data_IF_759316967735
#
_entry.id   IF_759316967735
#
_cell.length_a   1.000
_cell.length_b   1.000
_cell.length_c   1.000
_cell.angle_alpha   90.00
_cell.angle_beta   90.00
_cell.angle_gamma   90.00
#
_symmetry.space_group_name_H-M   'P 1'
#
loop_
_entity.id
_entity.type
_entity.pdbx_description
1 polymer ?
#
# COMPACT_ATOMS: atom_id res chain seq x y z
N UNK A 1 -8.58 30.39 -5.02
CA UNK A 1 -7.12 30.20 -5.17
C UNK A 1 -6.58 29.17 -5.88
N UNK A 2 -6.41 28.98 -6.97
CA UNK A 2 -6.03 27.47 -7.61
C UNK A 2 -5.57 26.79 -6.61
N UNK A 3 -5.19 25.59 -6.60
CA UNK A 3 -4.35 24.45 -6.01
C UNK A 3 -3.44 24.23 -6.85
N UNK A 4 -3.07 24.78 -8.02
CA UNK A 4 -2.01 24.36 -9.10
C UNK A 4 -0.64 24.79 -8.88
N UNK A 5 -0.53 26.49 -8.04
CA UNK A 5 0.50 27.21 -7.79
C UNK A 5 1.05 27.09 -7.15
N UNK A 6 1.36 25.05 -5.90
CA UNK A 6 1.96 24.79 -4.89
C UNK A 6 3.17 23.41 -5.00
N UNK A 7 3.34 24.16 -6.59
CA UNK A 7 4.27 22.55 -6.76
C UNK A 7 5.23 22.95 -7.46
N UNK A 8 6.51 22.46 -7.45
CA UNK A 8 7.39 22.91 -8.61
C UNK A 8 7.27 22.59 -9.51
N UNK A 9 7.82 23.81 -11.11
CA UNK A 9 7.48 23.57 -12.54
C UNK A 9 8.92 23.08 -12.85
N UNK A 10 9.08 21.80 -13.31
CA UNK A 10 10.09 21.45 -14.28
C UNK A 10 9.73 21.42 -15.43
N UNK A 11 10.57 21.96 -16.32
CA UNK A 11 10.63 21.42 -17.88
C UNK A 11 11.25 20.23 -18.00
N UNK A 12 10.68 19.39 -19.41
CA UNK A 12 11.04 18.37 -19.61
C UNK A 12 12.71 18.10 -19.36
N UNK A 13 13.42 19.35 -20.26
CA UNK A 13 14.90 19.09 -20.05
C UNK A 13 15.54 18.96 -18.80
N UNK A 14 15.22 19.47 -17.58
CA UNK A 14 15.34 19.31 -16.38
C UNK A 14 15.44 18.09 -15.63
N UNK A 15 13.98 17.47 -15.87
CA UNK A 15 13.54 16.31 -16.01
C UNK A 15 14.66 15.23 -15.75
N UNK A 16 15.18 14.83 -17.45
CA UNK A 16 15.81 14.28 -18.51
C UNK A 16 17.17 14.51 -17.86
N UNK A 17 17.74 15.63 -17.63
CA UNK A 17 19.14 16.08 -17.28
C UNK A 17 19.16 15.53 -15.58
N UNK A 18 18.33 15.74 -15.08
CA UNK A 18 18.43 15.12 -13.81
C UNK A 18 18.22 14.02 -13.62
N UNK A 19 17.70 13.12 -14.71
CA UNK A 19 17.44 11.50 -14.63
C UNK A 19 16.48 11.18 -13.46
N UNK A 20 15.16 11.76 -13.39
CA UNK A 20 14.96 11.57 -12.63
C UNK A 20 13.57 10.33 -12.64
N UNK A 21 13.38 10.06 -14.19
CA UNK A 21 12.96 8.71 -14.57
C UNK A 21 14.01 8.29 -15.73
N UNK A 22 14.15 7.09 -15.88
CA UNK A 22 14.62 6.59 -17.21
C UNK A 22 14.14 5.44 -17.79
N UNK A 23 13.65 4.99 -18.47
CA UNK A 23 12.56 4.01 -19.11
C UNK A 23 13.63 3.08 -20.06
N UNK A 24 14.54 2.23 -19.84
CA UNK A 24 14.98 1.04 -20.28
C UNK A 24 13.81 0.57 -21.35
N UNK A 25 14.24 0.58 -22.24
CA UNK A 25 12.85 -0.36 -23.64
C UNK A 25 13.91 -1.83 -23.32
N UNK A 26 12.61 -2.46 -23.49
CA UNK A 26 12.56 -4.22 -23.66
C UNK A 26 13.71 -4.36 -24.55
N UNK A 27 14.98 -5.08 -24.37
CA UNK A 27 15.72 -5.85 -25.05
C UNK A 27 15.50 -6.80 -26.93
N UNK A 28 14.12 -6.90 -26.33
CA UNK A 28 13.42 -7.67 -27.42
C UNK A 28 13.18 -6.41 -28.86
N UNK A 29 13.46 -7.22 -30.05
CA UNK A 29 13.79 -6.36 -30.92
C UNK A 29 11.74 -6.55 -31.73
N UNK A 30 11.02 -7.55 -30.93
CA UNK A 30 10.09 -8.35 -31.50
C UNK A 30 8.92 -7.16 -30.96
N UNK A 31 9.72 -6.02 -30.06
CA UNK A 31 8.66 -5.69 -29.09
C UNK A 31 7.56 -5.87 -27.94
N UNK A 32 7.99 -7.55 -27.69
CA UNK A 32 7.60 -8.07 -26.99
C UNK A 32 8.33 -8.10 -25.88
N UNK A 33 7.67 -6.94 -25.00
CA UNK A 33 8.42 -7.18 -23.67
C UNK A 33 7.74 -5.48 -22.53
N UNK A 34 7.98 -5.75 -21.41
CA UNK A 34 7.29 -4.28 -20.63
C UNK A 34 8.78 -3.27 -20.58
N UNK A 35 8.61 -2.18 -20.99
CA UNK A 35 9.61 -1.34 -20.09
C UNK A 35 10.18 -1.05 -19.01
N UNK A 36 11.02 -0.89 -18.56
CA UNK A 36 11.21 -1.00 -16.66
C UNK A 36 12.02 0.21 -17.05
N UNK A 37 11.93 0.40 -15.35
CA UNK A 37 12.93 1.74 -14.88
C UNK A 37 14.06 1.22 -15.07
N UNK A 38 15.07 1.70 -15.34
CA UNK A 38 16.28 1.89 -15.68
C UNK A 38 16.95 2.28 -14.52
N UNK A 39 18.71 3.27 -14.90
CA UNK A 39 19.18 3.72 -13.88
C UNK A 39 18.30 5.12 -13.52
N UNK A 40 17.50 5.45 -12.44
CA UNK A 40 16.93 6.87 -12.28
C UNK A 40 17.20 6.85 -10.46
N UNK A 41 17.09 8.80 -9.74
CA UNK A 41 16.60 9.12 -9.18
C UNK A 41 15.58 8.16 -7.90
N UNK A 42 14.37 7.78 -9.33
CA UNK A 42 13.63 7.46 -8.87
C UNK A 42 13.73 5.79 -8.46
N UNK A 43 14.50 5.18 -9.39
CA UNK A 43 15.06 3.62 -9.49
C UNK A 43 15.66 3.72 -7.90
N UNK A 44 16.49 4.40 -7.82
CA UNK A 44 17.57 4.23 -6.26
C UNK A 44 16.50 4.37 -5.07
N UNK A 45 16.02 5.68 -5.19
CA UNK A 45 15.07 5.97 -3.98
C UNK A 45 13.75 5.00 -3.57
N UNK A 46 13.05 4.23 -4.57
CA UNK A 46 11.59 3.73 -4.63
C UNK A 46 12.31 2.54 -4.00
N UNK A 47 12.05 2.32 -2.61
CA UNK A 47 12.09 0.64 -1.93
C UNK A 47 10.56 0.57 -1.19
N UNK A 48 9.75 0.88 -2.20
CA UNK A 48 8.31 0.87 -1.18
C UNK A 48 7.79 -0.95 -2.17
N UNK A 49 7.28 -1.25 -0.87
CA UNK A 49 6.67 -2.79 -0.60
C UNK A 49 5.04 -3.21 -1.30
N UNK A 50 4.65 -1.71 -1.90
CA UNK A 50 3.23 -2.14 -2.07
C UNK A 50 3.13 -0.94 -4.02
N UNK A 51 2.70 -1.60 -4.52
CA UNK A 51 2.05 -0.97 -5.79
C UNK A 51 1.18 0.54 -5.82
N UNK A 52 0.76 0.55 -4.76
CA UNK A 52 0.26 1.66 -4.07
C UNK A 52 1.18 2.97 -3.72
N UNK A 53 2.16 2.57 -3.11
CA UNK A 53 2.96 3.03 -2.28
C UNK A 53 4.31 3.67 -3.78
N UNK A 54 4.13 2.71 -4.50
CA UNK A 54 5.33 2.94 -5.77
C UNK A 54 4.51 4.31 -6.51
N UNK A 55 3.60 4.00 -6.62
CA UNK A 55 2.13 5.56 -7.62
C UNK A 55 2.57 6.59 -7.02
N UNK A 56 2.54 6.50 -5.62
CA UNK A 56 2.36 7.95 -4.98
C UNK A 56 3.92 8.30 -4.50
N UNK A 57 4.69 7.33 -4.85
CA UNK A 57 6.09 8.14 -4.74
C UNK A 57 6.79 8.55 -6.25
N UNK A 58 6.06 7.77 -7.28
CA UNK A 58 6.36 8.07 -8.39
C UNK A 58 5.41 9.52 -8.75
N UNK A 59 4.65 9.75 -8.38
CA UNK A 59 3.79 10.80 -8.39
C UNK A 59 4.54 12.23 -7.42
N UNK A 60 5.11 11.92 -6.41
CA UNK A 60 6.16 12.69 -5.86
C UNK A 60 7.09 13.22 -6.26
N UNK A 61 7.66 12.48 -7.26
CA UNK A 61 8.85 12.92 -7.86
C UNK A 61 8.56 13.30 -9.45
N UNK A 62 7.98 13.26 -9.89
CA UNK A 62 7.04 14.43 -10.92
C UNK A 62 6.34 15.77 -10.72
N UNK A 63 6.23 15.88 -9.15
CA UNK A 63 5.39 16.86 -8.83
C UNK A 63 5.85 17.33 -7.49
N UNK A 64 7.18 17.51 -7.15
CA UNK A 64 8.06 18.14 -6.59
C UNK A 64 6.90 19.58 -5.32
N UNK A 65 6.68 19.11 -3.76
CA UNK A 65 6.10 20.13 -3.10
C UNK A 65 6.82 21.49 -2.87
N UNK A 66 6.32 22.59 -2.57
CA UNK A 66 6.50 23.70 -2.69
C UNK A 66 6.56 24.30 -0.77
N UNK A 67 5.14 23.94 -0.45
CA UNK A 67 4.66 24.32 0.92
C UNK A 67 5.88 23.67 1.76
N UNK A 68 6.24 24.43 2.58
CA UNK A 68 6.89 24.36 3.54
C UNK A 68 6.47 23.20 4.60
N UNK A 69 5.25 23.57 4.90
CA UNK A 69 4.42 22.50 6.45
C UNK A 69 4.04 20.78 5.81
N UNK A 70 3.98 20.72 4.41
CA UNK A 70 4.36 19.62 4.22
C UNK A 70 5.49 18.79 3.97
N UNK A 71 6.40 20.01 3.53
CA UNK A 71 7.86 19.02 3.57
C UNK A 71 7.97 19.16 4.79
N UNK A 72 8.08 19.79 5.97
CA UNK A 72 8.60 19.98 6.76
C UNK A 72 7.80 18.58 7.82
N UNK A 73 5.98 18.39 7.56
CA UNK A 73 5.39 17.24 8.07
C UNK A 73 6.16 15.80 7.44
N UNK A 74 6.73 15.57 5.99
CA UNK A 74 6.99 14.34 5.69
C UNK A 74 8.54 14.14 6.29
N UNK A 75 9.52 15.74 6.42
CA UNK A 75 10.95 15.32 7.13
C UNK A 75 10.51 14.77 8.74
N UNK A 76 9.75 15.37 9.16
CA UNK A 76 9.40 15.07 10.97
C UNK A 76 9.03 13.48 10.85
N UNK A 77 7.85 12.96 9.72
CA UNK A 77 7.79 11.37 9.52
C UNK A 77 8.79 10.56 9.47
N UNK A 78 9.99 11.07 8.48
CA UNK A 78 10.88 10.33 7.71
C UNK A 78 11.74 9.87 9.05
N UNK A 79 11.78 11.32 10.29
CA UNK A 79 12.75 11.61 11.05
C UNK A 79 12.06 10.58 12.15
N UNK A 80 10.90 10.53 12.56
CA UNK A 80 10.39 9.75 13.56
C UNK A 80 10.52 8.14 13.22
N UNK A 81 10.14 7.66 12.02
CA UNK A 81 10.56 6.26 11.26
C UNK A 81 12.27 5.80 11.69
N UNK A 82 13.02 6.93 11.59
CA UNK A 82 14.32 6.43 11.36
C UNK A 82 14.93 5.99 13.17
N UNK A 83 13.82 6.82 13.77
CA UNK A 83 14.01 6.85 15.17
C UNK A 83 13.46 4.90 16.33
N UNK A 84 12.39 4.50 15.03
CA UNK A 84 11.88 3.52 15.36
C UNK A 84 12.11 2.32 14.42
N UNK A 85 13.16 1.53 14.23
CA UNK A 85 13.22 1.05 13.38
C UNK A 85 12.76 -0.93 13.65
N UNK A 86 12.00 -0.48 14.60
CA UNK A 86 11.55 -2.01 15.38
C UNK A 86 9.81 -2.02 14.09
N UNK A 87 9.45 -0.58 14.49
CA UNK A 87 8.12 -0.37 14.14
C UNK A 87 7.83 -0.16 12.70
N UNK A 88 9.11 0.22 12.04
CA UNK A 88 9.50 0.45 10.34
C UNK A 88 9.16 -1.20 10.11
N UNK A 89 9.93 -1.76 10.44
CA UNK A 89 10.64 -3.34 9.97
C UNK A 89 9.31 -4.25 9.71
N UNK A 90 8.43 -3.84 11.40
CA UNK A 90 7.08 -4.17 11.33
C UNK A 90 5.89 -3.83 10.32
N UNK A 91 6.04 -2.82 10.15
CA UNK A 91 5.27 -2.22 9.21
C UNK A 91 5.72 -2.52 7.38
N UNK A 92 6.76 -2.44 7.67
CA UNK A 92 6.82 -2.95 6.10
C UNK A 92 6.69 -4.19 5.94
N UNK A 93 7.12 -5.33 6.92
CA UNK A 93 6.75 -6.74 6.33
C UNK A 93 4.95 -6.71 6.64
N UNK A 94 4.28 -6.16 7.28
CA UNK A 94 2.66 -6.44 7.28
C UNK A 94 2.50 -5.78 5.77
N UNK A 95 2.95 -4.48 5.45
CA UNK A 95 2.76 -3.54 4.05
C UNK A 95 3.14 -4.93 2.98
N UNK A 96 3.70 -5.77 3.19
CA UNK A 96 4.18 -6.77 1.69
C UNK A 96 2.88 -7.72 1.17
N UNK A 97 2.18 -7.59 2.22
CA UNK A 97 0.54 -8.87 2.58
C UNK A 97 -0.35 -7.82 1.41
N UNK A 98 -0.53 -6.28 1.47
CA UNK A 98 -1.08 -5.15 0.68
C UNK A 98 -1.06 -4.85 -0.56
N UNK A 99 -2.15 -5.26 -1.27
CA UNK A 99 -2.20 -5.10 -2.58
C UNK A 99 -2.97 -4.59 -3.23
N UNK A 100 -3.12 -4.71 -4.59
CA UNK A 100 -4.10 -3.21 -4.98
C UNK A 100 -5.76 -3.46 -5.18
N UNK A 101 -5.71 -3.11 -3.57
CA UNK A 101 -7.37 -3.51 -3.23
C UNK A 101 -8.60 -2.74 -3.73
N UNK A 102 -8.28 -1.85 -4.44
CA UNK A 102 -9.18 -0.84 -5.84
C UNK A 102 -9.37 -2.12 -7.09
N UNK A 103 -8.40 -2.48 -7.50
CA UNK A 103 -8.46 -3.39 -8.65
C UNK A 103 -8.88 -4.63 -8.34
N UNK A 104 -8.60 -5.26 -7.21
CA UNK A 104 -9.49 -6.40 -6.29
C UNK A 104 -10.76 -6.20 -6.37
N UNK A 105 -11.58 -5.09 -5.88
CA UNK A 105 -12.88 -4.96 -6.02
C UNK A 105 -13.41 -4.59 -7.09
N UNK A 106 -12.44 -4.04 -8.40
CA UNK A 106 -13.35 -3.98 -9.47
C UNK A 106 -13.09 -5.58 -10.10
N UNK A 107 -12.27 -6.23 -9.99
CA UNK A 107 -12.49 -7.70 -10.35
C UNK A 107 -13.76 -8.09 -10.04
N UNK A 108 -14.39 -8.12 -8.59
CA UNK A 108 -15.29 -8.89 -7.97
C UNK A 108 -16.39 -8.31 -8.32
N UNK A 109 -16.44 -7.23 -8.63
CA UNK A 109 -17.63 -6.68 -9.31
C UNK A 109 -18.22 -6.66 -11.00
N UNK A 110 -17.29 -6.88 -11.49
CA UNK A 110 -16.91 -7.12 -13.21
C UNK A 110 -17.73 -8.68 -13.38
N UNK A 111 -18.79 -8.63 -14.00
CA UNK A 111 -20.14 -9.66 -14.40
C UNK A 111 -18.88 -10.87 -15.13
N UNK A 112 -17.80 -10.21 -16.28
CA UNK A 112 -17.22 -10.93 -17.12
C UNK A 112 -15.89 -11.55 -16.74
N UNK A 113 -15.41 -10.88 -15.04
CA UNK A 113 -14.73 -11.77 -14.58
C UNK A 113 -14.57 -12.77 -13.26
N UNK A 114 -13.89 -14.00 -13.59
CA UNK A 114 -14.13 -15.02 -12.87
C UNK A 114 -12.83 -14.80 -11.75
N UNK A 115 -13.58 -14.34 -10.32
CA UNK A 115 -12.95 -14.22 -9.04
C UNK A 115 -13.03 -16.26 -8.60
N UNK A 116 -10.95 -16.10 -8.11
CA UNK A 116 -10.92 -17.50 -7.52
C UNK A 116 -10.77 -17.19 -6.14
N UNK A 117 -10.75 -18.32 -5.37
CA UNK A 117 -10.04 -18.76 -4.26
C UNK A 117 -9.03 -18.11 -3.85
N UNK A 118 -7.93 -18.12 -4.92
CA UNK A 118 -6.90 -17.08 -4.67
C UNK A 118 -6.75 -15.98 -4.25
N UNK A 119 -8.06 -15.31 -5.21
CA UNK A 119 -8.17 -14.02 -4.79
C UNK A 119 -8.77 -12.90 -3.50
N UNK A 120 -9.97 -14.25 -2.99
CA UNK A 120 -10.47 -13.97 -1.97
C UNK A 120 -9.61 -13.99 -1.05
N UNK A 121 -8.47 -15.07 -1.05
CA UNK A 121 -7.47 -15.76 0.38
C UNK A 121 -6.84 -14.52 0.06
N UNK A 122 -6.07 -13.80 -0.97
CA UNK A 122 -5.43 -12.61 -0.95
C UNK A 122 -5.87 -11.15 -0.57
N UNK A 123 -7.30 -11.27 -0.62
CA UNK A 123 -7.95 -9.88 -0.35
C UNK A 123 -8.34 -10.11 1.28
N UNK A 124 -8.69 -10.93 1.70
CA UNK A 124 -8.30 -11.26 3.06
C UNK A 124 -7.20 -10.95 4.01
N UNK A 125 -6.22 -11.41 3.14
CA UNK A 125 -4.67 -11.26 3.65
C UNK A 125 -4.56 -9.59 3.85
N UNK A 126 -4.96 -9.12 3.22
CA UNK A 126 -4.70 -7.43 2.22
C UNK A 126 -5.48 -6.79 3.71
N UNK A 127 -6.69 -7.33 4.23
CA UNK A 127 -7.64 -6.86 4.77
C UNK A 127 -7.04 -7.07 6.31
N UNK A 128 -7.02 -7.92 6.47
CA UNK A 128 -5.96 -8.65 7.78
C UNK A 128 -4.67 -7.69 8.17
N UNK A 129 -4.18 -7.24 6.92
CA UNK A 129 -2.19 -7.25 7.17
C UNK A 129 -3.07 -5.44 7.14
N UNK A 130 -4.18 -4.72 6.58
CA UNK A 130 -4.25 -3.21 7.31
C UNK A 130 -4.89 -3.23 8.56
N UNK A 131 -5.83 -4.07 9.08
CA UNK A 131 -6.21 -4.29 10.77
C UNK A 131 -4.92 -4.85 11.36
N UNK A 132 -4.03 -4.85 11.21
CA UNK A 132 -2.46 -5.64 11.79
C UNK A 132 -2.04 -3.95 11.84
N UNK A 133 -1.81 -3.23 11.17
CA UNK A 133 -1.10 -2.07 11.31
C UNK A 133 -1.41 -1.01 12.20
N UNK A 134 -3.01 -1.19 12.50
CA UNK A 134 -3.41 -0.11 14.18
C UNK A 134 -2.91 -1.46 14.82
N UNK A 135 -2.30 -2.57 15.15
CA UNK A 135 -2.22 -3.23 16.25
C UNK A 135 -0.21 -2.65 16.34
N UNK A 136 0.38 -2.78 15.29
CA UNK A 136 1.65 -2.53 15.30
C UNK A 136 2.12 -1.13 15.94
N UNK A 137 1.15 -0.08 15.86
CA UNK A 137 1.25 1.26 16.43
C UNK A 137 0.94 1.40 17.61
N UNK A 138 -0.31 0.88 18.34
CA UNK A 138 -0.88 0.40 19.62
C UNK A 138 0.24 -0.31 20.53
N UNK A 139 1.29 -1.09 20.25
CA UNK A 139 2.10 -2.03 20.75
C UNK A 139 3.21 -1.86 20.28
N UNK A 140 3.35 -1.03 19.89
CA UNK A 140 4.79 -0.56 19.09
C UNK A 140 5.39 1.41 19.77
N UNK A 141 4.67 1.38 19.56
CA UNK A 141 4.48 2.90 20.32
C UNK A 141 4.72 3.01 21.84
N UNK A 142 5.71 2.98 21.90
CA UNK A 142 6.46 3.58 23.56
C UNK A 142 6.03 5.20 24.12
N UNK A 143 5.75 5.20 24.87
CA UNK A 143 5.63 6.61 25.64
C UNK A 143 6.49 7.82 24.93
N UNK A 144 7.93 7.06 25.36
CA UNK A 144 9.03 8.25 24.59
C UNK A 144 8.91 8.34 23.16
N UNK A 145 8.23 7.48 22.47
CA UNK A 145 7.91 7.53 20.92
C UNK A 145 6.43 8.61 20.77
N UNK A 146 5.80 8.15 21.49
CA UNK A 146 4.50 9.21 21.24
C UNK A 146 4.50 10.25 21.93
N UNK A 147 5.62 10.77 22.67
CA UNK A 147 5.98 11.82 23.55
C UNK A 147 6.77 12.89 22.16
N UNK A 148 7.21 12.18 21.07
CA UNK A 148 7.93 12.46 20.02
C UNK A 148 7.13 13.03 18.50
N UNK A 149 5.87 11.74 18.78
CA UNK A 149 5.33 11.92 17.85
C UNK A 149 4.53 13.55 18.09
N UNK A 150 3.90 13.78 19.65
CA UNK A 150 3.45 15.04 19.85
C UNK A 150 4.78 16.32 19.63
N UNK A 151 5.87 16.22 20.01
CA UNK A 151 6.85 17.25 19.59
C UNK A 151 6.79 17.73 18.25
N UNK A 152 6.74 16.22 17.29
CA UNK A 152 7.00 17.15 16.12
C UNK A 152 5.63 17.29 14.86
N UNK A 153 4.54 17.13 15.60
CA UNK A 153 3.19 17.18 15.43
C UNK A 153 2.45 16.49 14.17
N UNK A 154 2.88 15.17 14.70
CA UNK A 154 2.99 14.19 13.41
C UNK A 154 1.68 13.57 14.02
N UNK A 155 0.57 13.62 13.04
CA UNK A 155 -0.88 12.84 13.09
C UNK A 155 -0.76 11.48 12.49
N UNK A 156 0.08 10.57 12.65
CA UNK A 156 0.31 9.62 12.12
C UNK A 156 -0.81 7.97 12.36
N UNK A 157 -0.68 8.00 13.76
CA UNK A 157 -1.43 7.50 14.82
C UNK A 157 -2.82 7.64 14.16
N UNK A 158 -3.14 8.80 14.61
CA UNK A 158 -4.61 9.15 14.61
C UNK A 158 -5.08 8.95 12.92
N UNK A 159 -4.06 9.05 12.02
CA UNK A 159 -4.41 9.01 10.09
C UNK A 159 -4.68 7.85 10.33
N UNK A 160 -3.73 6.69 11.22
CA UNK A 160 -4.21 5.61 11.13
C UNK A 160 -5.38 4.70 11.29
N UNK A 161 -5.55 5.19 12.64
CA UNK A 161 -6.92 4.87 13.02
C UNK A 161 -8.18 5.25 12.71
N UNK A 162 -8.15 6.47 12.14
CA UNK A 162 -9.34 7.04 11.17
C UNK A 162 -9.28 6.16 9.92
N UNK A 163 -8.58 5.56 8.86
CA UNK A 163 -8.90 5.15 8.15
C UNK A 163 -8.64 3.48 7.91
N UNK A 164 -8.49 3.00 9.15
CA UNK A 164 -8.61 1.41 9.31
C UNK A 164 -9.67 1.42 10.13
N UNK A 165 -11.20 1.41 9.96
CA UNK A 165 -12.40 1.61 10.65
C UNK A 165 -12.69 0.32 10.87
N UNK A 166 -13.95 0.47 12.07
CA UNK A 166 -14.83 -0.53 12.64
C UNK A 166 -15.17 -1.05 11.13
N UNK A 167 -16.17 -0.84 9.85
CA UNK A 167 -16.47 -1.58 8.71
C UNK A 167 -15.39 -2.28 8.07
N UNK A 168 -13.60 -2.33 8.28
CA UNK A 168 -12.79 -3.13 8.03
C UNK A 168 -12.76 -4.35 8.36
N UNK A 169 -13.34 -4.22 9.78
CA UNK A 169 -13.12 -5.27 10.49
C UNK A 169 -13.82 -6.16 10.41
N UNK A 170 -15.83 -5.22 10.13
CA UNK A 170 -16.64 -5.94 10.30
C UNK A 170 -16.52 -6.94 9.07
N UNK A 171 -16.03 -6.83 7.49
CA UNK A 171 -16.09 -6.91 6.79
C UNK A 171 -15.05 -8.07 6.35
N UNK A 172 -13.98 -7.96 7.32
CA UNK A 172 -13.10 -9.36 7.35
C UNK A 172 -13.78 -10.34 7.97
N UNK A 173 -14.02 -10.23 9.21
CA UNK A 173 -15.15 -10.89 9.99
C UNK A 173 -16.14 -11.56 9.27
N UNK A 174 -17.00 -10.90 8.12
CA UNK A 174 -18.22 -11.53 7.05
C UNK A 174 -17.37 -12.65 6.17
N UNK A 175 -16.38 -12.25 5.46
CA UNK A 175 -15.67 -12.46 4.56
C UNK A 175 -14.55 -14.38 5.65
N UNK A 176 -14.44 -13.75 7.04
CA UNK A 176 -13.82 -15.17 7.34
C UNK A 176 -15.02 -15.96 7.85
N UNK A 177 -16.15 -15.41 8.17
CA UNK A 177 -17.49 -16.37 8.22
C UNK A 177 -17.69 -16.81 7.20
N UNK A 178 -17.98 -16.47 6.05
CA UNK A 178 -18.30 -17.37 4.67
C UNK A 178 -17.16 -18.14 4.36
N UNK A 179 -15.75 -17.90 4.04
CA UNK A 179 -14.86 -18.23 3.08
C UNK A 179 -14.13 -19.42 4.15
N UNK A 180 -13.67 -20.77 3.50
CA UNK A 180 -13.09 -21.54 4.15
C UNK A 180 -11.82 -21.56 3.57
N UNK A 181 -10.88 -20.83 4.11
CA UNK A 181 -9.66 -20.25 3.08
C UNK A 181 -8.47 -21.89 3.03
N UNK A 182 -8.53 -22.46 4.50
CA UNK A 182 -7.67 -23.61 4.50
C UNK A 182 -8.08 -24.85 3.59
N UNK A 183 -9.85 -24.94 3.46
CA UNK A 183 -9.82 -25.68 2.41
C UNK A 183 -9.45 -26.18 1.20
N UNK A 184 -9.41 -24.60 0.95
CA UNK A 184 -9.15 -24.37 -1.00
C UNK A 184 -7.63 -25.15 -0.73
N UNK A 185 -6.79 -25.70 -0.20
CA UNK A 185 -5.10 -26.25 -0.42
C UNK A 185 -5.72 -28.13 -0.31
N UNK A 186 -6.54 -28.31 -0.07
CA UNK A 186 -7.13 -29.82 0.20
C UNK A 186 -7.77 -30.38 -1.74
N UNK A 187 -7.19 -31.18 -1.90
CA UNK A 187 -7.35 -31.88 -3.44
C UNK A 187 -8.69 -32.65 -3.10
N UNK A 188 -10.08 -31.79 -3.81
CA UNK A 188 -10.89 -33.09 -3.17
C UNK A 188 -12.08 -31.60 -3.56
N UNK A 189 -11.85 -30.92 -2.71
CA UNK A 189 -13.57 -29.66 -2.50
C UNK A 189 -14.09 -28.91 -3.60
N UNK A 190 -15.16 -28.72 -4.10
CA UNK A 190 -15.79 -28.21 -4.93
C UNK A 190 -16.03 -26.70 -4.49
N UNK A 191 -16.64 -26.37 -3.87
CA UNK A 191 -16.48 -25.52 -3.34
C UNK A 191 -15.72 -24.60 -1.99
N UNK A 192 -15.56 -23.52 -1.55
CA UNK A 192 -14.74 -22.82 -0.64
C UNK A 192 -15.83 -22.17 0.24
N UNK A 193 -16.94 -22.57 0.60
CA UNK A 193 -18.13 -21.56 1.28
C UNK A 193 -17.52 -22.71 2.64
N UNK A 194 -18.04 -22.22 4.21
CA UNK A 194 -17.93 -22.98 5.25
C UNK A 194 -19.03 -23.97 4.68
N UNK A 195 -18.87 -25.57 5.44
CA UNK A 195 -19.82 -26.37 5.87
C UNK A 195 -20.97 -25.55 6.68
N UNK A 196 -22.16 -26.73 6.96
CA UNK A 196 -23.50 -26.00 7.43
C UNK A 196 -23.75 -24.48 7.01
N UNK A 197 -23.53 -23.34 6.01
CA UNK A 197 -23.82 -22.39 5.48
C UNK A 197 -24.95 -22.54 4.78
N UNK A 198 -24.87 -23.22 3.62
CA UNK A 198 -26.31 -23.19 2.90
C UNK A 198 -26.32 -25.18 2.69
N UNK A 199 -27.67 -25.55 2.92
CA UNK A 199 -27.75 -26.87 3.39
C UNK A 199 -28.14 -27.45 2.08
N UNK A 200 -27.62 -26.70 0.73
CA UNK A 200 -27.48 -27.23 -1.05
C UNK A 200 -25.90 -27.33 -1.24
N UNK A 201 -24.71 -27.24 -0.09
CA UNK A 201 -23.69 -27.26 -0.46
C UNK A 201 -23.23 -28.42 0.29
#
# INVERSE_FOLDING_TARGET
MHHRDRLLKLDAAAHEALQIFQVDKHPSYMGIGRAKEGFSVFGILNKCVTPMGRRLLRAWFLRPIIDIDVINNRLNTISFFLCCEEVMSALRQTLKSVRDVPHMLKKFNSPSSSCTSSDWHTFLKCICSLLHINKIFEVGISEHLANKLQHMSIDLVEKANSSITAELDYVSNLVIGVIDVQRSKEKGYETLVKENLCDEL
#
